data_IF_723618953529
#
_entry.id   IF_723618953529
#
_cell.length_a   1.000
_cell.length_b   1.000
_cell.length_c   1.000
_cell.angle_alpha   90.00
_cell.angle_beta   90.00
_cell.angle_gamma   90.00
#
_symmetry.space_group_name_H-M   'P 1'
#
loop_
_entity.id
_entity.type
_entity.pdbx_description
1 polymer ?
#
# COMPACT_ATOMS: atom_id res chain seq x y z
N UNK A 1 19.11 -1.17 -56.07
CA UNK A 1 18.16 -0.05 -56.08
C UNK A 1 17.28 -0.92 -54.34
N UNK A 2 17.16 -2.21 -54.20
CA UNK A 2 16.72 -2.39 -53.35
C UNK A 2 16.90 -2.66 -51.79
N UNK A 3 17.86 -2.47 -51.60
CA UNK A 3 19.01 -2.22 -50.07
C UNK A 3 18.19 -1.28 -49.38
N UNK A 4 17.60 0.06 -49.93
CA UNK A 4 17.49 1.14 -49.09
C UNK A 4 15.80 1.49 -48.85
N UNK A 5 15.47 0.37 -49.28
CA UNK A 5 13.64 -0.24 -48.77
C UNK A 5 13.68 -0.74 -47.50
N UNK A 6 14.12 -2.04 -47.07
CA UNK A 6 14.79 -2.48 -45.82
C UNK A 6 15.20 -2.00 -44.96
N UNK A 7 15.95 -0.96 -44.70
CA UNK A 7 16.72 -0.54 -43.46
C UNK A 7 15.49 1.16 -43.33
N UNK A 8 14.74 1.38 -43.96
CA UNK A 8 13.38 2.38 -44.09
C UNK A 8 12.06 1.80 -43.06
N UNK A 9 12.31 0.67 -43.03
CA UNK A 9 11.32 -0.56 -42.57
C UNK A 9 11.97 -0.90 -41.29
N UNK A 10 12.97 -1.66 -41.68
CA UNK A 10 13.63 -1.48 -40.06
C UNK A 10 13.51 -0.50 -38.71
N UNK A 11 14.30 0.97 -39.39
CA UNK A 11 13.72 2.17 -37.93
C UNK A 11 12.80 2.57 -38.26
N UNK A 12 11.53 1.98 -38.95
CA UNK A 12 9.92 2.86 -37.97
C UNK A 12 9.78 1.66 -37.30
N UNK A 13 9.98 0.64 -37.01
CA UNK A 13 9.68 -0.46 -35.55
C UNK A 13 10.23 -0.53 -34.71
N UNK A 14 10.93 0.47 -34.19
CA UNK A 14 11.44 0.68 -33.12
C UNK A 14 10.70 1.72 -32.66
N UNK A 15 10.39 2.38 -33.04
CA UNK A 15 9.06 3.32 -32.83
C UNK A 15 7.52 2.66 -31.78
N UNK A 16 8.20 2.71 -30.90
CA UNK A 16 6.92 2.93 -29.22
C UNK A 16 6.04 1.73 -29.74
N UNK A 17 6.58 0.78 -28.68
CA UNK A 17 5.54 -0.52 -28.10
C UNK A 17 4.46 0.71 -27.30
N UNK A 18 3.30 0.59 -28.14
CA UNK A 18 2.12 1.41 -26.68
C UNK A 18 1.57 -0.02 -26.14
N UNK A 19 1.02 0.49 -24.98
CA UNK A 19 1.08 -0.94 -24.45
C UNK A 19 -0.60 -1.25 -25.27
N UNK A 20 -0.34 -2.92 -25.06
CA UNK A 20 -1.61 -3.62 -26.35
C UNK A 20 -3.08 -3.29 -25.95
N UNK A 21 -3.25 -3.29 -24.88
CA UNK A 21 -4.39 -3.07 -24.15
C UNK A 21 -4.72 -1.55 -23.24
N UNK A 22 -6.12 -1.06 -23.44
CA UNK A 22 -6.14 0.43 -22.83
C UNK A 22 -6.48 0.07 -21.27
N UNK A 23 -5.91 0.38 -19.93
CA UNK A 23 -6.17 -0.30 -18.91
C UNK A 23 -6.68 1.65 -17.96
N UNK A 24 -8.14 1.29 -17.16
CA UNK A 24 -8.10 2.34 -16.44
C UNK A 24 -6.76 3.46 -15.66
N UNK A 25 -6.95 4.25 -15.95
CA UNK A 25 -5.63 5.05 -14.84
C UNK A 25 -6.21 4.23 -13.35
N UNK A 26 -5.14 4.25 -12.42
CA UNK A 26 -5.16 4.59 -10.92
C UNK A 26 -5.70 5.31 -10.28
N UNK A 27 -6.47 6.10 -9.62
CA UNK A 27 -7.49 7.03 -8.99
C UNK A 27 -5.66 7.40 -8.45
N UNK A 28 -4.90 6.75 -7.57
CA UNK A 28 -3.42 7.18 -6.61
C UNK A 28 -2.06 6.93 -7.82
N UNK A 29 -1.43 8.08 -8.35
CA UNK A 29 -0.42 6.98 -8.73
C UNK A 29 0.69 6.81 -7.48
N UNK A 30 1.23 5.79 -8.20
CA UNK A 30 2.34 5.28 -7.70
C UNK A 30 3.83 5.62 -7.32
N UNK A 31 4.29 5.94 -6.12
CA UNK A 31 5.13 6.46 -5.81
C UNK A 31 7.00 5.65 -6.21
N UNK A 32 7.82 6.30 -7.33
CA UNK A 32 8.72 5.19 -6.98
C UNK A 32 9.61 4.91 -6.00
N UNK A 33 9.87 3.91 -6.36
CA UNK A 33 10.34 3.00 -4.58
C UNK A 33 11.43 2.83 -4.64
N UNK A 34 11.63 3.60 -3.76
CA UNK A 34 13.58 3.84 -3.00
C UNK A 34 13.60 2.32 -2.77
N UNK A 35 14.91 1.52 -2.47
CA UNK A 35 15.20 0.51 -1.72
C UNK A 35 15.27 1.02 -0.07
N UNK A 36 14.62 -0.08 0.66
CA UNK A 36 14.96 0.32 2.18
C UNK A 36 13.63 1.22 2.48
N UNK A 37 12.95 1.86 1.82
CA UNK A 37 11.72 2.02 2.28
C UNK A 37 10.11 1.88 1.78
N UNK A 38 9.35 1.86 2.60
CA UNK A 38 7.93 1.15 2.34
C UNK A 38 6.92 2.71 1.79
N UNK A 39 6.20 2.41 0.93
CA UNK A 39 5.55 3.70 0.98
C UNK A 39 3.66 3.74 1.27
N UNK A 40 3.36 4.47 1.97
CA UNK A 40 1.58 4.64 2.40
C UNK A 40 1.06 5.44 1.80
N UNK A 41 -0.38 5.78 1.57
CA UNK A 41 -0.95 7.38 1.39
C UNK A 41 -1.56 7.00 2.81
N UNK A 42 -1.51 8.33 3.41
CA UNK A 42 -2.32 8.31 5.02
C UNK A 42 -3.30 9.49 5.08
N UNK A 43 -4.22 9.19 5.30
CA UNK A 43 -5.52 10.64 4.95
C UNK A 43 -5.32 11.58 6.07
N UNK A 44 -5.30 12.76 5.27
CA UNK A 44 -5.37 13.87 6.16
C UNK A 44 -6.45 14.87 6.29
N UNK A 45 -7.69 14.50 5.55
CA UNK A 45 -8.77 15.38 5.26
C UNK A 45 -9.49 14.00 4.73
N UNK A 46 -11.25 14.44 4.95
CA UNK A 46 -12.46 13.50 4.73
C UNK A 46 -13.57 14.27 4.46
N UNK A 47 -13.56 14.24 3.31
CA UNK A 47 -14.75 15.36 2.93
C UNK A 47 -14.48 16.79 2.79
N UNK A 48 -13.31 16.97 2.67
CA UNK A 48 -13.23 18.53 3.19
C UNK A 48 -12.74 19.05 4.32
N UNK A 49 -13.30 17.72 5.66
CA UNK A 49 -12.64 18.20 6.85
C UNK A 49 -11.63 17.39 7.42
N UNK A 50 -10.67 18.34 7.83
CA UNK A 50 -9.10 17.86 8.63
C UNK A 50 -9.17 16.82 9.31
N UNK A 51 -8.51 15.88 9.56
CA UNK A 51 -8.05 14.58 10.26
C UNK A 51 -6.97 14.77 10.66
N UNK A 52 -6.96 15.79 12.24
CA UNK A 52 -5.23 16.01 12.30
C UNK A 52 -4.78 14.56 13.19
N UNK A 53 -6.29 14.04 13.93
CA UNK A 53 -5.83 13.06 15.30
C UNK A 53 -4.93 11.78 14.26
N UNK A 54 -5.81 11.41 13.04
CA UNK A 54 -5.11 10.24 12.21
C UNK A 54 -3.36 10.71 11.73
N UNK A 55 -3.05 11.67 11.06
CA UNK A 55 -1.66 12.07 10.49
C UNK A 55 -1.12 11.88 11.39
N UNK A 56 -1.52 12.86 12.77
CA UNK A 56 -0.18 12.75 14.42
C UNK A 56 -0.19 11.44 14.84
N UNK A 57 -0.70 10.56 14.64
CA UNK A 57 -0.82 9.06 15.39
C UNK A 57 0.03 8.33 14.29
N UNK A 58 -0.35 8.80 12.66
CA UNK A 58 0.55 8.09 11.73
C UNK A 58 2.27 8.48 12.00
N UNK A 59 2.69 9.74 12.01
CA UNK A 59 3.87 10.41 12.25
C UNK A 59 4.10 9.47 13.87
N UNK A 60 3.24 10.04 14.58
CA UNK A 60 4.17 8.92 16.04
C UNK A 60 4.55 7.26 16.16
N UNK A 61 4.13 7.09 14.78
CA UNK A 61 4.25 5.69 14.64
C UNK A 61 5.51 5.14 13.62
N UNK A 62 6.30 6.80 13.51
CA UNK A 62 7.63 6.57 12.54
C UNK A 62 7.22 6.59 11.23
N UNK A 63 6.04 6.99 10.66
CA UNK A 63 5.66 7.28 9.39
C UNK A 63 5.77 8.79 8.59
N UNK A 64 7.09 9.06 7.85
CA UNK A 64 7.50 10.47 7.42
C UNK A 64 6.90 10.97 6.22
N UNK A 65 6.31 12.17 6.29
CA UNK A 65 5.68 12.68 4.47
C UNK A 65 6.99 12.62 3.61
N UNK A 66 6.85 12.13 2.56
CA UNK A 66 7.87 12.11 1.39
C UNK A 66 7.83 13.79 0.52
N UNK A 67 8.78 13.97 0.32
CA UNK A 67 8.83 15.66 0.20
C UNK A 67 8.80 15.61 -1.60
N UNK A 68 8.01 16.58 -1.93
CA UNK A 68 8.00 16.75 -3.40
C UNK A 68 9.19 16.53 -4.33
N UNK A 69 10.30 17.34 -3.65
CA UNK A 69 11.82 16.91 -4.03
C UNK A 69 12.20 15.53 -4.76
N UNK A 70 12.32 14.69 -3.81
CA UNK A 70 12.03 13.33 -3.83
C UNK A 70 11.69 12.51 -4.87
N UNK A 71 10.10 13.10 -5.36
CA UNK A 71 9.06 12.55 -6.63
C UNK A 71 8.78 13.62 -7.29
N UNK A 72 9.54 14.16 -7.96
CA UNK A 72 8.90 15.64 -8.72
C UNK A 72 7.88 15.15 -9.91
N UNK A 73 7.43 13.64 -10.29
CA UNK A 73 6.66 13.52 -10.98
C UNK A 73 5.05 13.82 -10.24
N UNK A 74 4.92 13.71 -9.28
CA UNK A 74 3.63 14.40 -8.13
C UNK A 74 3.43 15.58 -8.53
N UNK A 75 4.23 16.58 -9.02
CA UNK A 75 3.96 17.86 -8.89
C UNK A 75 2.60 18.53 -9.74
N UNK A 76 2.32 17.58 -10.98
CA UNK A 76 1.05 18.06 -11.34
C UNK A 76 0.04 17.61 -10.79
N UNK A 77 0.05 16.42 -9.77
CA UNK A 77 -1.21 16.27 -9.12
C UNK A 77 -1.31 16.52 -7.93
N UNK A 78 -0.72 17.63 -7.67
CA UNK A 78 -0.70 18.20 -6.20
C UNK A 78 -2.24 19.23 -5.53
N UNK A 79 -2.49 18.58 -4.29
CA UNK A 79 -3.88 19.95 -4.60
C UNK A 79 -3.35 21.20 -3.77
N UNK A 80 -4.33 22.45 -4.60
CA UNK A 80 -3.79 23.64 -4.18
C UNK A 80 -3.96 24.13 -2.65
N UNK A 81 -4.70 23.38 -2.23
CA UNK A 81 -5.01 23.29 -0.56
C UNK A 81 -4.40 22.86 0.53
N UNK A 82 -3.27 22.25 -0.16
CA UNK A 82 -2.32 21.58 1.18
C UNK A 82 -1.39 22.37 2.09
N UNK A 83 -1.88 21.59 3.30
CA UNK A 83 -1.06 22.39 4.13
C UNK A 83 0.38 22.25 4.37
N UNK A 84 0.78 20.97 3.98
CA UNK A 84 2.26 20.27 3.48
C UNK A 84 2.79 20.36 2.42
N UNK A 85 3.11 22.00 2.60
CA UNK A 85 3.65 22.68 1.53
C UNK A 85 4.76 22.06 0.42
N UNK A 86 5.51 21.17 1.23
CA UNK A 86 6.62 20.58 0.71
C UNK A 86 5.93 19.49 0.82
N UNK A 87 5.18 18.35 0.87
CA UNK A 87 4.33 17.03 0.39
C UNK A 87 3.95 16.74 -0.48
N UNK A 88 3.91 15.73 -0.50
CA UNK A 88 3.12 14.84 -1.66
C UNK A 88 1.58 14.31 -1.06
N UNK A 89 0.27 15.59 -1.34
CA UNK A 89 -1.04 15.71 -1.13
C UNK A 89 -2.00 15.38 -2.23
N UNK A 90 -2.65 14.48 -2.21
CA UNK A 90 -3.45 14.42 -3.68
C UNK A 90 -5.16 13.84 -2.62
N UNK A 91 -6.08 14.27 -2.87
CA UNK A 91 -7.49 14.14 -2.47
C UNK A 91 -7.92 14.19 -1.02
N UNK A 92 -6.64 14.86 -0.37
CA UNK A 92 -6.81 14.74 1.38
C UNK A 92 -6.13 13.32 1.82
N UNK A 93 -4.96 12.75 0.49
CA UNK A 93 -4.18 11.51 1.45
C UNK A 93 -2.97 11.65 0.82
N UNK A 94 -1.76 11.64 2.20
CA UNK A 94 -0.61 12.40 1.83
C UNK A 94 0.14 11.23 1.80
N UNK A 95 1.00 11.40 0.93
CA UNK A 95 2.01 10.54 0.63
C UNK A 95 2.97 10.22 1.96
N UNK A 96 3.55 8.89 2.34
CA UNK A 96 4.38 9.15 3.46
C UNK A 96 5.68 7.53 3.59
N UNK A 97 6.53 7.54 4.19
CA UNK A 97 7.01 6.46 3.76
C UNK A 97 7.51 6.72 5.08
N UNK A 98 8.50 5.19 5.18
CA UNK A 98 9.13 4.59 6.33
C UNK A 98 9.88 4.00 6.24
N UNK A 99 11.13 3.57 7.31
CA UNK A 99 12.03 2.06 6.86
C UNK A 99 11.74 1.29 6.81
N UNK A 100 11.77 0.21 5.93
CA UNK A 100 11.58 -1.12 6.14
C UNK A 100 11.70 -1.66 8.00
N UNK A 101 12.72 -1.82 8.53
CA UNK A 101 13.11 -2.27 9.32
C UNK A 101 11.98 -1.78 10.52
N UNK A 102 11.47 -0.78 10.38
CA UNK A 102 10.71 0.11 11.47
C UNK A 102 9.28 -1.02 10.98
N UNK A 103 8.76 -0.64 9.52
CA UNK A 103 8.06 -1.82 9.34
C UNK A 103 7.60 -3.13 9.85
N UNK A 104 8.41 -3.65 9.44
CA UNK A 104 8.63 -5.37 10.29
C UNK A 104 8.56 -5.56 11.61
N UNK A 105 9.68 -4.42 12.09
CA UNK A 105 9.19 -4.27 13.88
C UNK A 105 7.74 -4.41 14.21
N UNK A 106 7.06 -3.40 13.80
CA UNK A 106 5.68 -2.96 14.31
C UNK A 106 5.06 -3.90 13.66
N UNK A 107 5.06 -4.62 12.33
CA UNK A 107 4.25 -5.84 11.68
C UNK A 107 4.32 -7.45 12.95
N UNK A 108 5.85 -7.18 13.56
CA UNK A 108 5.91 -7.97 14.47
C UNK A 108 5.26 -8.07 15.90
N UNK A 109 5.83 -6.90 16.13
CA UNK A 109 4.62 -6.38 17.38
C UNK A 109 3.48 -6.73 17.81
N UNK A 110 2.64 -6.13 16.51
CA UNK A 110 1.14 -6.77 16.37
C UNK A 110 0.47 -7.69 15.88
N UNK A 111 1.66 -8.91 15.45
CA UNK A 111 1.23 -10.13 15.13
C UNK A 111 1.92 -10.42 16.16
N UNK A 112 3.00 -10.44 17.23
CA UNK A 112 2.32 -10.95 18.51
C UNK A 112 1.20 -10.75 19.88
N UNK A 113 1.10 -9.56 19.28
CA UNK A 113 0.00 -8.94 20.31
C UNK A 113 -1.19 -10.00 19.90
N UNK A 114 -1.67 -9.80 18.38
CA UNK A 114 -2.63 -10.48 17.92
C UNK A 114 -2.31 -12.31 18.39
N UNK A 115 -1.45 -12.79 18.53
CA UNK A 115 -1.60 -14.16 18.63
C UNK A 115 -1.77 -14.17 20.69
N UNK A 116 -1.07 -13.53 21.08
CA UNK A 116 -1.44 -13.29 22.62
C UNK A 116 -2.84 -12.96 22.60
N UNK A 117 -3.83 -12.07 21.88
CA UNK A 117 -5.10 -12.14 22.33
C UNK A 117 -5.68 -13.60 21.90
N UNK A 118 -5.60 -13.98 20.80
CA UNK A 118 -6.21 -15.46 20.72
C UNK A 118 -5.83 -16.61 21.57
N UNK A 119 -4.73 -16.51 21.66
CA UNK A 119 -4.03 -17.69 22.69
C UNK A 119 -4.77 -17.20 24.42
N UNK A 120 -5.08 -16.00 24.44
CA UNK A 120 -5.63 -15.86 25.98
C UNK A 120 -7.68 -16.09 25.34
N UNK A 121 -7.41 -15.78 24.20
CA UNK A 121 -9.65 -16.29 23.95
C UNK A 121 -9.65 -18.05 24.35
N UNK A 122 -8.31 -18.90 23.51
CA UNK A 122 -8.12 -20.08 23.52
C UNK A 122 -8.11 -20.79 24.55
N UNK A 123 -7.62 -20.37 25.74
CA UNK A 123 -7.44 -20.75 26.53
C UNK A 123 -8.49 -20.63 27.68
N UNK A 124 -9.14 -19.53 27.41
CA UNK A 124 -10.35 -18.86 28.41
C UNK A 124 -11.40 -20.04 27.90
N UNK A 125 -11.87 -20.33 26.58
CA UNK A 125 -12.57 -21.09 25.85
C UNK A 125 -11.97 -22.57 26.23
N UNK A 126 -11.08 -22.98 26.24
CA UNK A 126 -10.97 -24.55 27.17
C UNK A 126 -10.85 -24.87 28.29
N UNK A 127 -11.14 -23.68 29.23
CA UNK A 127 -11.10 -23.90 30.74
C UNK A 127 -12.96 -24.16 30.90
N UNK A 128 -13.92 -23.91 30.32
CA UNK A 128 -15.18 -23.84 30.29
C UNK A 128 -15.17 -25.61 29.42
N UNK A 129 -13.81 -25.95 29.51
CA UNK A 129 -14.70 -27.58 28.54
C UNK A 129 -14.83 -28.97 29.87
N UNK A 130 -16.21 -29.15 29.36
CA UNK A 130 -17.02 -30.13 30.19
C UNK A 130 -16.56 -31.31 29.67
N UNK A 131 -16.15 -32.92 30.24
CA UNK A 131 -15.55 -33.79 29.97
C UNK A 131 -17.03 -34.93 29.39
N UNK A 132 -18.06 -34.33 29.89
CA UNK A 132 -19.19 -34.45 29.21
C UNK A 132 -19.08 -34.08 27.48
N UNK A 133 -18.50 -33.10 27.17
CA UNK A 133 -19.19 -32.42 25.85
C UNK A 133 -18.08 -31.85 25.68
N UNK A 134 -16.92 -32.72 25.04
CA UNK A 134 -15.27 -32.10 25.01
C UNK A 134 -15.48 -30.93 23.29
N UNK A 135 -15.31 -29.68 23.61
CA UNK A 135 -14.45 -28.62 22.78
C UNK A 135 -13.28 -28.87 22.28
N UNK A 136 -13.91 -28.85 20.78
CA UNK A 136 -12.66 -29.19 19.93
C UNK A 136 -12.33 -27.94 18.93
N UNK A 137 -10.78 -27.21 19.44
CA UNK A 137 -10.64 -26.41 18.77
C UNK A 137 -9.68 -26.40 17.16
N UNK A 138 -10.41 -26.84 16.49
CA UNK A 138 -9.60 -27.06 15.03
C UNK A 138 -9.97 -25.64 14.32
N UNK A 139 -9.14 -24.90 13.66
CA UNK A 139 -9.16 -23.93 12.93
C UNK A 139 -8.53 -24.31 11.54
N UNK A 140 -9.50 -24.34 10.94
CA UNK A 140 -9.79 -24.44 9.28
C UNK A 140 -9.95 -23.29 8.33
N UNK A 141 -8.97 -22.42 7.87
CA UNK A 141 -9.13 -21.84 6.78
C UNK A 141 -9.00 -22.57 5.72
N UNK A 142 -9.68 -22.74 4.17
CA UNK A 142 -9.68 -22.92 2.85
C UNK A 142 -10.32 -21.59 2.63
N UNK A 143 -9.43 -21.24 1.66
CA UNK A 143 -9.88 -20.33 0.33
C UNK A 143 -9.45 -21.19 -0.71
N UNK A 144 -10.70 -21.63 -1.56
CA UNK A 144 -10.57 -22.19 -2.90
C UNK A 144 -11.11 -20.70 -4.01
N UNK A 145 -9.76 -20.79 -4.67
CA UNK A 145 -9.79 -19.80 -6.05
C UNK A 145 -10.70 -20.96 -7.32
N UNK A 146 -12.24 -20.23 -7.55
CA UNK A 146 -13.04 -21.24 -8.03
C UNK A 146 -12.11 -20.96 -9.96
N UNK A 147 -11.29 -21.95 -10.74
CA UNK A 147 -11.22 -21.74 -11.77
C UNK A 147 -12.43 -22.09 -12.57
N UNK A 148 -13.19 -20.57 -13.24
CA UNK A 148 -14.01 -20.51 -14.02
C UNK A 148 -13.42 -21.09 -15.16
N UNK A 149 -14.34 -22.02 -15.59
CA UNK A 149 -13.96 -22.73 -17.20
C UNK A 149 -15.17 -22.26 -18.03
#
# INVERSE_FOLDING_TARGET
MAENRIARELEKRSETERPRSWQPASSLPEPDKQAGYVYKWIRVSTNGQRDPKNISAKIKEGWEPVRIEEQPRFKIFLDSNSQYKDGIEIGGLLLCKMPTDFRDQRNAYFAKKNRDQMASVDNHYMKENDPRMPMFSERKSTSSFGTGR
#
